data_IF_922324340483
#
_entry.id   IF_922324340483
#
_cell.length_a   1.000
_cell.length_b   1.000
_cell.length_c   1.000
_cell.angle_alpha   90.00
_cell.angle_beta   90.00
_cell.angle_gamma   90.00
#
_symmetry.space_group_name_H-M   'P 1'
#
loop_
_entity.id
_entity.type
_entity.pdbx_description
1 polymer ?
#
# COMPACT_ATOMS: atom_id res chain seq x y z
N UNK A 1 50.68 16.27 24.89
CA UNK A 1 51.47 18.13 25.37
C UNK A 1 52.43 17.90 24.86
N UNK A 2 52.19 19.06 23.83
CA UNK A 2 53.39 19.74 22.88
C UNK A 2 54.19 18.95 21.48
N UNK A 3 54.96 19.43 21.08
CA UNK A 3 54.29 20.48 19.82
C UNK A 3 55.68 20.52 18.83
N UNK A 4 55.07 20.77 17.44
CA UNK A 4 55.72 21.38 16.32
C UNK A 4 57.34 21.25 16.23
N UNK A 5 58.03 20.38 15.20
CA UNK A 5 59.18 21.37 14.35
C UNK A 5 59.59 21.05 12.88
N UNK A 6 59.34 21.35 11.87
CA UNK A 6 59.88 22.39 11.54
C UNK A 6 61.01 22.37 10.32
N UNK A 7 60.89 21.70 9.35
CA UNK A 7 62.22 22.01 8.32
C UNK A 7 62.30 20.66 7.29
N UNK A 8 62.64 20.61 6.10
CA UNK A 8 63.09 21.69 4.96
C UNK A 8 63.08 20.78 3.53
N UNK A 9 62.89 21.56 2.83
CA UNK A 9 62.93 20.78 0.75
C UNK A 9 64.82 20.94 0.54
N UNK A 10 65.89 20.41 -0.54
CA UNK A 10 64.92 19.55 -1.26
C UNK A 10 66.20 18.51 -1.75
N UNK A 11 66.04 17.96 -3.12
CA UNK A 11 66.67 17.52 -3.80
C UNK A 11 66.53 16.59 -5.46
N UNK A 12 66.74 17.30 -6.08
CA UNK A 12 66.63 17.11 -8.00
C UNK A 12 67.57 16.12 -8.49
N UNK A 13 67.05 14.74 -8.49
CA UNK A 13 67.95 14.79 -10.10
C UNK A 13 67.66 12.82 -10.72
N UNK A 14 67.63 12.96 -12.12
CA UNK A 14 66.94 12.28 -13.27
C UNK A 14 67.49 10.62 -13.41
N UNK A 15 66.56 9.54 -13.53
CA UNK A 15 66.64 8.82 -14.09
C UNK A 15 65.41 7.99 -14.99
N UNK A 16 65.49 8.30 -16.29
CA UNK A 16 64.90 7.21 -17.38
C UNK A 16 65.75 5.89 -17.64
N UNK A 17 65.10 4.90 -18.60
CA UNK A 17 63.85 4.25 -18.15
C UNK A 17 64.15 2.86 -18.31
N UNK A 18 63.03 2.14 -17.88
CA UNK A 18 62.84 0.61 -18.53
C UNK A 18 61.18 0.27 -18.29
N UNK A 19 60.99 -0.14 -19.57
CA UNK A 19 59.44 -0.57 -20.22
C UNK A 19 58.77 -1.68 -19.57
N UNK A 20 58.06 -2.08 -19.21
CA UNK A 20 57.28 -2.86 -18.85
C UNK A 20 56.01 -2.96 -19.48
N UNK A 21 55.21 -4.00 -20.43
CA UNK A 21 54.64 -3.70 -21.44
C UNK A 21 53.12 -3.10 -20.71
N UNK A 22 52.26 -2.38 -21.44
CA UNK A 22 51.07 -2.24 -20.69
C UNK A 22 50.01 -3.32 -22.14
N UNK A 23 49.32 -4.28 -21.06
CA UNK A 23 48.20 -4.85 -22.00
C UNK A 23 47.34 -3.67 -22.82
N UNK A 24 46.95 -4.44 -23.94
CA UNK A 24 46.00 -3.14 -25.12
C UNK A 24 45.07 -4.06 -24.94
N UNK A 25 44.16 -3.55 -23.93
CA UNK A 25 42.56 -3.74 -24.07
C UNK A 25 42.04 -2.80 -25.06
N UNK A 26 41.88 -3.60 -26.01
CA UNK A 26 40.65 -3.04 -27.37
C UNK A 26 39.61 -2.75 -26.46
N UNK A 27 38.56 -1.91 -27.67
CA UNK A 27 37.69 -1.45 -27.02
C UNK A 27 36.31 -2.29 -27.11
N UNK A 28 36.56 -3.25 -26.55
CA UNK A 28 34.59 -4.36 -26.46
C UNK A 28 33.96 -3.32 -25.80
N UNK A 29 32.86 -2.94 -27.28
CA UNK A 29 32.13 -2.18 -26.84
C UNK A 29 30.77 -2.89 -27.10
N UNK A 30 30.60 -4.17 -25.82
CA UNK A 30 30.33 -5.02 -25.55
C UNK A 30 29.67 -5.61 -23.82
N UNK A 31 29.37 -4.57 -23.27
CA UNK A 31 28.44 -5.06 -21.69
C UNK A 31 26.89 -4.00 -22.07
N UNK A 32 27.04 -3.37 -23.09
CA UNK A 32 25.63 -2.29 -22.47
C UNK A 32 24.15 -3.28 -23.39
N UNK A 33 24.26 -4.12 -23.72
CA UNK A 33 23.03 -4.61 -24.50
C UNK A 33 23.13 -5.87 -22.93
N UNK A 34 22.99 -6.43 -22.00
CA UNK A 34 23.10 -6.82 -21.03
C UNK A 34 22.36 -6.80 -19.88
N UNK A 35 23.01 -5.09 -19.69
CA UNK A 35 22.53 -4.67 -18.21
C UNK A 35 20.49 -4.27 -18.58
N UNK A 36 20.39 -4.15 -20.03
CA UNK A 36 19.28 -3.40 -19.82
C UNK A 36 18.01 -4.51 -20.20
N UNK A 37 18.59 -5.61 -19.88
CA UNK A 37 16.91 -6.60 -20.02
C UNK A 37 16.59 -7.03 -18.28
N UNK A 38 17.47 -6.57 -17.59
CA UNK A 38 16.79 -6.43 -15.96
C UNK A 38 15.36 -5.47 -15.27
N UNK A 39 15.34 -4.35 -16.36
CA UNK A 39 14.69 -3.49 -16.27
C UNK A 39 12.78 -3.88 -16.32
N UNK A 40 12.75 -5.23 -15.85
CA UNK A 40 11.15 -5.72 -16.15
C UNK A 40 10.38 -5.31 -15.02
N UNK A 41 10.04 -4.12 -14.81
CA UNK A 41 8.79 -3.39 -13.60
C UNK A 41 7.74 -4.85 -14.04
N UNK A 42 7.41 -5.87 -12.57
CA UNK A 42 6.57 -6.61 -12.56
C UNK A 42 5.40 -5.98 -12.82
N UNK A 43 4.42 -5.83 -13.93
CA UNK A 43 2.82 -5.14 -13.66
C UNK A 43 2.42 -6.37 -13.01
N UNK A 44 1.98 -6.35 -11.98
CA UNK A 44 1.12 -7.47 -11.35
C UNK A 44 -0.49 -7.31 -11.93
N UNK A 45 -0.64 -7.99 -12.56
CA UNK A 45 -2.22 -8.21 -12.88
C UNK A 45 -3.02 -9.74 -12.20
N UNK A 46 -4.03 -9.47 -11.95
CA UNK A 46 -4.85 -10.40 -11.59
C UNK A 46 -5.96 -11.31 -12.31
N UNK A 47 -6.05 -12.51 -12.02
CA UNK A 47 -6.77 -13.26 -12.92
C UNK A 47 -8.09 -13.60 -12.20
N UNK A 48 -9.24 -13.20 -12.92
CA UNK A 48 -10.83 -13.69 -12.97
C UNK A 48 -11.15 -14.82 -14.07
N UNK A 49 -10.89 -15.88 -13.75
CA UNK A 49 -10.91 -17.22 -14.57
C UNK A 49 -10.11 -16.80 -15.52
N UNK A 50 -10.38 -16.85 -17.36
CA UNK A 50 -9.28 -16.62 -17.96
C UNK A 50 -8.81 -15.30 -18.51
N UNK A 51 -9.65 -13.72 -17.55
CA UNK A 51 -9.43 -12.59 -17.75
C UNK A 51 -8.21 -12.10 -16.93
N UNK A 52 -8.17 -10.99 -17.53
CA UNK A 52 -7.00 -10.24 -16.22
C UNK A 52 -7.57 -8.93 -16.63
N UNK A 53 -7.23 -8.60 -15.53
CA UNK A 53 -7.14 -6.72 -14.36
C UNK A 53 -6.17 -6.75 -14.17
N UNK A 54 -5.53 -5.15 -14.32
CA UNK A 54 -4.62 -4.63 -13.75
C UNK A 54 -4.29 -3.07 -13.57
N UNK A 55 -3.60 -2.56 -13.16
CA UNK A 55 -3.16 -1.22 -12.74
C UNK A 55 -3.83 -0.34 -14.06
N UNK A 56 -4.57 0.44 -13.82
CA UNK A 56 -5.22 1.14 -15.20
C UNK A 56 -6.43 1.21 -15.86
N UNK A 57 -7.17 -0.11 -15.14
CA UNK A 57 -8.59 -0.45 -15.83
C UNK A 57 -9.62 0.23 -15.44
N UNK A 58 -10.67 0.40 -15.74
CA UNK A 58 -11.83 1.43 -15.36
C UNK A 58 -12.55 0.47 -14.97
N UNK A 59 -13.46 0.77 -13.81
CA UNK A 59 -14.17 0.19 -12.63
C UNK A 59 -15.26 -0.55 -13.82
N UNK A 60 -15.80 -0.42 -14.46
CA UNK A 60 -16.50 -1.28 -15.85
C UNK A 60 -16.23 -2.73 -16.17
N UNK A 61 -14.71 -2.15 -16.88
CA UNK A 61 -13.97 -3.28 -17.74
C UNK A 61 -13.45 -4.34 -16.15
N UNK A 62 -13.57 -3.87 -14.80
CA UNK A 62 -12.90 -4.89 -13.58
C UNK A 62 -14.22 -5.73 -13.47
N UNK A 63 -15.31 -4.85 -13.20
CA UNK A 63 -16.76 -5.52 -13.31
C UNK A 63 -17.17 -6.71 -14.34
N UNK A 64 -16.78 -6.26 -15.78
CA UNK A 64 -17.25 -7.13 -16.97
C UNK A 64 -16.31 -8.15 -16.95
N UNK A 65 -15.14 -7.97 -16.16
CA UNK A 65 -14.38 -9.48 -16.39
C UNK A 65 -14.58 -10.30 -15.31
N UNK A 66 -14.94 -9.45 -13.84
CA UNK A 66 -14.87 -10.52 -12.92
C UNK A 66 -15.83 -10.32 -12.10
N UNK A 67 -16.91 -9.86 -12.63
CA UNK A 67 -18.57 -9.68 -11.60
C UNK A 67 -18.22 -8.51 -10.82
N UNK A 68 -19.57 -8.75 -10.17
CA UNK A 68 -19.36 -7.53 -9.38
C UNK A 68 -18.57 -8.08 -7.34
N UNK A 69 -17.79 -7.42 -7.32
CA UNK A 69 -17.34 -7.70 -5.55
C UNK A 69 -18.27 -8.06 -4.38
N UNK A 70 -17.92 -8.95 -3.91
CA UNK A 70 -18.91 -8.97 -2.57
C UNK A 70 -19.28 -8.13 -1.70
N UNK A 71 -18.51 -6.84 -1.28
CA UNK A 71 -18.04 -5.76 -0.50
C UNK A 71 -17.22 -4.79 -1.30
N UNK A 72 -18.01 -3.21 -1.07
CA UNK A 72 -17.33 -1.90 -1.37
C UNK A 72 -17.17 -0.91 0.06
N UNK A 73 -15.80 -1.11 0.13
CA UNK A 73 -15.36 -0.08 1.21
C UNK A 73 -15.16 1.30 0.20
N UNK A 74 -16.26 2.54 0.20
CA UNK A 74 -16.03 3.93 -0.17
C UNK A 74 -15.72 4.80 0.79
N UNK A 75 -14.79 5.29 -0.20
CA UNK A 75 -14.21 6.61 1.09
C UNK A 75 -13.74 7.69 -0.03
N UNK A 76 -14.42 9.11 0.42
CA UNK A 76 -13.48 10.43 -0.10
C UNK A 76 -12.04 10.00 0.72
N UNK A 77 -10.95 10.74 -0.28
CA UNK A 77 -9.49 11.48 0.35
C UNK A 77 -9.48 12.86 -0.37
N UNK A 78 -8.67 13.32 -0.07
CA UNK A 78 -7.81 14.61 -0.34
C UNK A 78 -6.26 14.68 -1.38
N UNK A 79 -6.60 14.75 -2.43
CA UNK A 79 -5.16 15.52 -3.17
C UNK A 79 -4.73 17.00 -3.43
N UNK A 80 -3.71 16.93 -2.52
CA UNK A 80 -3.26 18.27 -2.60
C UNK A 80 -2.04 18.62 -3.28
N UNK A 81 -2.70 19.48 -4.11
CA UNK A 81 -1.70 19.94 -5.59
C UNK A 81 -0.95 21.37 -4.67
N UNK A 82 0.03 21.28 -5.37
CA UNK A 82 1.02 22.91 -4.80
C UNK A 82 1.25 22.70 -3.56
N UNK A 83 1.57 21.64 -2.64
CA UNK A 83 1.91 21.32 -1.48
C UNK A 83 2.99 22.20 -0.53
N UNK A 84 3.48 23.00 -1.63
CA UNK A 84 4.95 23.87 -1.28
C UNK A 84 5.23 24.94 -1.84
N UNK A 85 4.03 25.46 -2.58
CA UNK A 85 4.21 26.77 -3.04
C UNK A 85 3.38 27.95 -2.03
N UNK A 86 3.48 29.15 -2.75
CA UNK A 86 2.19 29.56 -1.72
C UNK A 86 0.90 29.67 -1.87
N UNK A 87 0.77 28.83 -2.56
CA UNK A 87 -1.05 28.33 -3.23
C UNK A 87 -1.40 27.05 -3.37
N UNK A 88 -1.86 26.65 -2.26
CA UNK A 88 -2.68 24.68 -1.72
C UNK A 88 -3.73 25.19 -2.80
N UNK A 89 -4.10 23.65 -3.11
CA UNK A 89 -5.27 23.35 -3.45
C UNK A 89 -5.52 22.11 -2.84
N UNK A 90 -6.67 21.78 -2.18
CA UNK A 90 -6.79 20.48 -1.57
C UNK A 90 -8.31 20.05 -2.62
N UNK A 91 -8.19 18.85 -3.10
CA UNK A 91 -9.46 18.14 -4.63
C UNK A 91 -9.52 17.50 -3.69
N UNK A 92 -10.76 16.72 -3.50
CA UNK A 92 -11.27 15.50 -2.88
C UNK A 92 -11.34 14.59 -4.04
N UNK A 93 -11.40 13.51 -3.40
CA UNK A 93 -11.27 12.40 -4.34
C UNK A 93 -12.01 11.24 -3.81
N UNK A 94 -12.84 9.94 -4.92
CA UNK A 94 -13.32 8.83 -4.71
C UNK A 94 -12.28 7.91 -4.46
N UNK A 95 -12.34 7.02 -3.52
CA UNK A 95 -11.65 5.62 -3.30
C UNK A 95 -12.65 4.76 -3.07
N UNK A 96 -12.71 3.41 -3.55
CA UNK A 96 -13.25 2.56 -3.40
C UNK A 96 -12.37 1.63 -3.38
N UNK A 97 -12.50 0.62 -2.22
CA UNK A 97 -11.67 -1.20 -2.14
C UNK A 97 -13.05 -1.79 -2.16
N UNK A 98 -12.36 -3.05 -3.58
CA UNK A 98 -13.69 -3.60 -3.84
C UNK A 98 -13.39 -5.16 -3.24
N UNK A 99 -13.54 -5.71 -2.82
CA UNK A 99 -13.13 -7.09 -2.30
C UNK A 99 -13.80 -8.52 -3.29
N UNK A 100 -13.71 -9.39 -3.20
CA UNK A 100 -13.47 -10.59 -4.30
C UNK A 100 -13.25 -11.64 -3.25
N UNK A 101 -13.78 -12.83 -3.26
CA UNK A 101 -14.11 -13.96 -2.48
C UNK A 101 -13.89 -15.25 -3.40
N UNK A 102 -13.28 -16.27 -3.77
CA UNK A 102 -12.89 -16.88 -4.56
C UNK A 102 -13.02 -17.95 -3.90
N UNK A 103 -13.17 -18.17 -2.44
CA UNK A 103 -13.86 -19.17 -2.41
C UNK A 103 -12.70 -19.85 -1.23
N UNK A 104 -12.26 -20.84 -0.64
CA UNK A 104 -11.63 -21.59 0.70
C UNK A 104 -10.67 -21.64 0.47
N UNK A 105 -10.57 -22.09 -0.82
CA UNK A 105 -8.98 -22.48 -1.14
C UNK A 105 -8.12 -21.63 -2.29
N UNK A 106 -8.44 -19.89 -2.32
CA UNK A 106 -8.11 -19.25 -2.85
C UNK A 106 -8.18 -17.82 -1.92
N UNK A 107 -6.48 -17.24 -2.33
CA UNK A 107 -6.88 -15.89 -1.77
C UNK A 107 -8.06 -15.22 -1.70
N UNK A 108 -8.31 -14.29 -1.47
CA UNK A 108 -9.09 -13.06 -1.33
C UNK A 108 -8.33 -12.08 -2.29
N UNK A 109 -8.84 -10.92 -2.96
CA UNK A 109 -8.26 -10.03 -3.26
C UNK A 109 -8.96 -8.73 -2.97
N UNK A 110 -8.29 -7.48 -3.17
CA UNK A 110 -8.63 -6.12 -2.74
C UNK A 110 -8.33 -4.91 -3.87
N UNK A 111 -9.02 -4.48 -4.58
CA UNK A 111 -8.35 -4.00 -5.75
C UNK A 111 -8.99 -2.62 -5.21
N UNK A 112 -8.14 -1.23 -4.94
CA UNK A 112 -8.28 -0.29 -4.57
C UNK A 112 -8.50 0.95 -6.11
N UNK A 113 -9.46 1.58 -6.00
CA UNK A 113 -9.87 2.74 -7.38
C UNK A 113 -9.86 3.76 -6.96
N UNK A 114 -8.97 4.75 -7.90
CA UNK A 114 -9.38 6.20 -7.48
C UNK A 114 -10.15 6.90 -8.83
N UNK A 115 -10.90 7.05 -8.52
CA UNK A 115 -11.97 8.16 -9.41
C UNK A 115 -12.23 6.59 -10.57
N UNK A 116 -12.76 5.35 -10.03
CA UNK A 116 -13.45 4.38 -11.30
C UNK A 116 -12.01 3.87 -12.16
N UNK A 117 -10.95 4.52 -11.45
CA UNK A 117 -9.33 3.75 -12.18
C UNK A 117 -8.67 2.73 -11.45
N UNK A 118 -8.50 2.10 -11.43
CA UNK A 118 -7.58 0.56 -10.55
C UNK A 118 -6.54 1.66 -10.15
N UNK A 119 -6.14 1.56 -8.81
CA UNK A 119 -4.66 2.07 -8.57
C UNK A 119 -3.89 1.09 -8.27
N UNK A 120 -4.54 -0.20 -7.30
CA UNK A 120 -3.57 -1.01 -6.39
C UNK A 120 -4.36 -2.32 -6.34
N UNK A 121 -3.64 -3.43 -6.17
CA UNK A 121 -4.22 -4.64 -6.33
C UNK A 121 -3.08 -5.39 -5.02
N UNK A 122 -3.98 -6.26 -4.43
CA UNK A 122 -3.57 -6.32 -2.46
C UNK A 122 -4.23 -8.44 -2.83
N UNK A 123 -3.33 -8.82 -2.14
CA UNK A 123 -3.77 -10.03 -1.89
C UNK A 123 -4.07 -10.05 -0.48
N UNK A 124 -5.37 -10.59 0.05
CA UNK A 124 -5.62 -11.08 1.21
C UNK A 124 -5.92 -12.73 2.04
N UNK A 125 -5.94 -12.72 2.76
CA UNK A 125 -6.21 -14.37 3.62
C UNK A 125 -6.98 -15.22 2.47
N UNK A 126 -7.25 -16.56 2.91
CA UNK A 126 -8.23 -17.34 2.50
C UNK A 126 -9.91 -16.60 2.02
N UNK A 127 -10.42 -17.32 0.91
CA UNK A 127 -11.87 -16.91 1.22
C UNK A 127 -12.63 -17.53 1.92
N UNK A 128 -13.67 -17.61 1.70
CA UNK A 128 -14.96 -18.43 2.64
C UNK A 128 -16.00 -18.98 1.94
N UNK A 129 -16.71 -19.88 2.35
CA UNK A 129 -17.59 -20.95 1.41
C UNK A 129 -18.95 -19.57 1.44
N UNK A 130 -19.50 -19.58 2.67
CA UNK A 130 -20.25 -18.84 2.79
C UNK A 130 -20.13 -17.46 3.35
N UNK A 131 -20.74 -16.66 3.03
CA UNK A 131 -20.53 -14.91 3.62
C UNK A 131 -21.44 -14.87 4.71
N UNK A 132 -20.23 -14.15 6.05
CA UNK A 132 -20.82 -14.22 7.15
C UNK A 132 -21.07 -15.04 8.35
N UNK A 133 -21.04 -16.50 8.04
CA UNK A 133 -21.15 -17.82 8.67
C UNK A 133 -20.43 -17.90 9.30
N UNK A 134 -18.98 -18.12 8.86
CA UNK A 134 -17.51 -18.38 10.10
C UNK A 134 -17.30 -17.26 11.23
N UNK A 135 -17.76 -16.33 11.30
CA UNK A 135 -17.21 -15.29 12.39
C UNK A 135 -16.29 -15.77 13.55
N UNK A 136 -15.10 -15.52 13.41
CA UNK A 136 -14.14 -16.06 14.63
C UNK A 136 -14.33 -15.29 15.67
N UNK A 137 -13.82 -15.32 16.79
CA UNK A 137 -13.86 -15.18 18.16
C UNK A 137 -13.40 -13.72 17.81
N UNK A 138 -13.46 -12.25 18.29
CA UNK A 138 -12.87 -11.25 18.29
C UNK A 138 -11.53 -10.60 18.46
N UNK A 139 -11.36 -11.43 19.32
CA UNK A 139 -9.40 -11.16 19.57
C UNK A 139 -9.10 -11.83 18.11
N UNK A 140 -9.62 -12.51 17.25
CA UNK A 140 -8.76 -12.55 15.81
C UNK A 140 -9.14 -12.07 14.65
N UNK A 141 -9.91 -10.73 14.95
CA UNK A 141 -10.51 -9.49 13.84
C UNK A 141 -8.99 -8.84 13.72
N UNK A 142 -7.56 -8.30 14.76
CA UNK A 142 -6.78 -7.78 14.13
C UNK A 142 -6.21 -7.83 13.19
N UNK A 143 -6.11 -6.65 12.70
CA UNK A 143 -5.14 -6.91 11.47
C UNK A 143 -6.63 -7.42 9.92
N UNK A 144 -7.22 -7.47 10.14
CA UNK A 144 -8.35 -7.98 9.10
C UNK A 144 -8.76 -7.01 8.65
N UNK A 145 -8.57 -6.67 7.23
CA UNK A 145 -9.65 -6.06 6.58
C UNK A 145 -10.64 -5.75 6.64
N UNK A 146 -11.42 -4.74 6.29
CA UNK A 146 -12.63 -4.13 6.18
C UNK A 146 -13.27 -5.51 5.41
N UNK A 147 -13.05 -5.97 4.53
CA UNK A 147 -13.89 -6.49 3.18
C UNK A 147 -13.40 -8.38 4.02
N UNK A 148 -12.52 -9.03 4.54
CA UNK A 148 -12.19 -9.86 5.22
C UNK A 148 -12.68 -9.81 6.50
N UNK A 149 -13.25 -8.92 7.20
CA UNK A 149 -13.85 -9.03 8.33
C UNK A 149 -15.43 -8.92 8.03
N UNK A 150 -15.97 -8.86 7.08
CA UNK A 150 -17.32 -8.50 6.40
C UNK A 150 -17.46 -9.78 5.86
N UNK A 151 -16.48 -10.83 4.88
CA UNK A 151 -16.62 -12.21 4.92
C UNK A 151 -16.53 -13.24 5.26
N UNK A 152 -16.22 -12.74 6.56
CA UNK A 152 -16.66 -13.84 8.04
C UNK A 152 -17.31 -13.97 8.68
N UNK A 153 -17.78 -12.18 9.01
CA UNK A 153 -18.58 -12.07 9.90
C UNK A 153 -19.77 -10.92 9.46
N UNK A 154 -20.14 -10.75 8.39
CA UNK A 154 -21.08 -10.71 7.70
C UNK A 154 -21.17 -8.70 7.50
N UNK A 155 -21.81 -7.72 7.25
CA UNK A 155 -22.14 -6.72 7.52
C UNK A 155 -22.03 -6.26 8.74
N UNK A 156 -21.78 -5.51 9.38
CA UNK A 156 -21.80 -4.58 10.46
C UNK A 156 -23.25 -4.23 11.00
N UNK A 157 -23.71 -4.15 12.33
CA UNK A 157 -24.94 -3.86 12.29
C UNK A 157 -25.30 -2.35 12.44
N UNK A 158 -24.02 -1.74 12.47
CA UNK A 158 -23.48 -0.47 12.74
C UNK A 158 -22.03 0.42 12.20
N UNK A 159 -22.26 1.51 11.01
CA UNK A 159 -20.83 1.65 11.11
C UNK A 159 -20.48 3.41 11.68
N UNK A 160 -19.82 3.72 11.89
CA UNK A 160 -19.23 5.09 11.89
C UNK A 160 -18.11 4.90 11.19
N UNK A 161 -17.66 5.99 10.75
CA UNK A 161 -17.16 6.95 10.45
C UNK A 161 -16.33 8.47 10.95
N UNK A 162 -15.07 8.42 10.52
CA UNK A 162 -14.21 9.97 11.46
C UNK A 162 -13.21 9.94 10.58
N UNK A 163 -13.05 10.81 9.17
CA UNK A 163 -12.25 11.52 8.81
C UNK A 163 -10.90 12.33 10.22
N UNK A 164 -10.04 11.51 9.41
CA UNK A 164 -8.60 12.54 10.72
C UNK A 164 -7.51 13.31 9.20
N UNK A 165 -7.45 14.24 9.71
CA UNK A 165 -6.53 15.10 8.87
C UNK A 165 -4.90 14.98 10.00
N UNK A 166 -4.01 14.05 9.28
CA UNK A 166 -2.75 14.16 9.71
C UNK A 166 -1.75 15.18 9.15
N UNK A 167 -1.26 16.01 10.18
CA UNK A 167 -0.37 16.92 9.51
C UNK A 167 0.97 16.79 9.90
N UNK A 168 1.99 16.49 9.66
CA UNK A 168 3.53 15.92 9.77
C UNK A 168 4.11 17.12 9.67
N UNK A 169 4.78 18.04 10.76
CA UNK A 169 5.76 19.05 10.18
C UNK A 169 7.16 18.57 10.38
N UNK A 170 8.08 18.74 9.36
CA UNK A 170 9.29 17.49 9.87
C UNK A 170 10.37 19.20 9.50
N UNK A 171 9.79 20.01 9.24
CA UNK A 171 11.01 21.45 9.08
C UNK A 171 9.77 22.53 9.12
N UNK A 172 10.58 23.38 8.72
CA UNK A 172 10.08 24.98 8.77
C UNK A 172 9.96 25.25 7.20
N UNK A 173 8.15 25.63 7.01
CA UNK A 173 7.75 25.26 5.64
C UNK A 173 7.54 23.91 4.87
N UNK A 174 7.54 22.56 5.53
CA UNK A 174 7.49 21.74 5.50
C UNK A 174 6.04 20.85 5.84
N UNK A 175 4.89 20.74 5.19
CA UNK A 175 4.40 20.14 5.72
C UNK A 175 3.69 18.56 4.40
N UNK A 176 3.48 17.70 5.54
CA UNK A 176 2.88 16.74 4.94
C UNK A 176 1.38 16.37 5.30
N UNK A 177 0.47 16.30 4.42
CA UNK A 177 -0.93 15.68 4.92
C UNK A 177 -0.87 14.69 4.70
N UNK A 178 -1.69 13.81 5.54
CA UNK A 178 -2.19 12.22 5.18
C UNK A 178 -3.73 12.30 5.97
N UNK A 179 -4.58 11.79 4.62
CA UNK A 179 -5.96 11.32 5.39
C UNK A 179 -5.69 10.33 5.72
N UNK A 180 -6.13 10.06 7.11
CA UNK A 180 -6.72 8.66 7.92
C UNK A 180 -8.16 8.62 7.87
N UNK A 181 -8.25 7.23 7.93
CA UNK A 181 -9.68 6.72 8.55
C UNK A 181 -10.06 6.38 9.29
N UNK A 182 -10.32 6.99 10.33
CA UNK A 182 -10.48 5.94 11.49
C UNK A 182 -12.18 5.43 12.02
N UNK A 183 -12.35 4.03 11.83
CA UNK A 183 -13.59 3.70 11.82
C UNK A 183 -14.08 3.18 13.00
N UNK A 184 -15.85 3.15 13.55
CA UNK A 184 -15.76 1.96 14.63
C UNK A 184 -17.30 1.28 13.84
N UNK A 185 -17.19 0.20 14.03
CA UNK A 185 -18.36 -1.24 13.37
C UNK A 185 -18.65 -1.61 14.29
N UNK A 186 -20.20 -1.72 14.90
CA UNK A 186 -20.92 -2.58 15.90
C UNK A 186 -21.26 -3.94 15.34
N UNK A 187 -21.02 -5.04 16.01
CA UNK A 187 -21.88 -6.70 15.52
C UNK A 187 -22.41 -6.85 16.56
N UNK A 188 -23.30 -7.61 16.46
CA UNK A 188 -24.24 -8.00 17.77
C UNK A 188 -23.80 -9.44 17.89
N UNK A 189 -23.16 -9.60 19.44
CA UNK A 189 -22.88 -10.78 19.78
C UNK A 189 -23.75 -11.88 19.85
N UNK A 190 -23.81 -13.24 20.18
CA UNK A 190 -24.78 -14.40 20.30
C UNK A 190 -25.42 -14.03 21.40
N UNK A 191 -24.78 -13.85 22.41
CA UNK A 191 -25.33 -13.47 23.05
C UNK A 191 -26.21 -11.82 23.11
N UNK A 192 -27.37 -11.66 22.76
CA UNK A 192 -28.16 -9.79 22.81
C UNK A 192 -27.52 -8.94 24.18
N UNK A 193 -27.25 -9.28 24.60
CA UNK A 193 -26.65 -8.76 25.88
C UNK A 193 -25.34 -7.83 25.64
N UNK A 194 -24.28 -8.34 24.72
CA UNK A 194 -23.31 -7.57 24.10
C UNK A 194 -23.31 -6.94 22.93
N UNK A 195 -22.42 -5.92 22.22
CA UNK A 195 -21.66 -5.79 20.71
C UNK A 195 -20.99 -5.81 20.85
N UNK A 196 -20.14 -5.94 19.95
CA UNK A 196 -18.44 -6.02 19.86
C UNK A 196 -18.57 -4.67 19.11
N UNK A 197 -17.64 -3.45 19.16
CA UNK A 197 -16.78 -2.29 18.45
C UNK A 197 -15.98 -3.51 17.89
N UNK A 198 -15.66 -3.06 16.92
CA UNK A 198 -14.45 -2.96 15.95
C UNK A 198 -13.88 -1.28 15.29
N UNK A 199 -12.43 -1.47 16.31
CA UNK A 199 -11.87 -0.05 15.59
C UNK A 199 -11.19 -0.41 14.35
N UNK A 200 -11.59 0.27 13.51
CA UNK A 200 -10.54 -0.18 11.76
C UNK A 200 -9.92 1.55 11.79
N UNK A 201 -8.81 1.25 10.77
CA UNK A 201 -7.83 2.46 10.65
C UNK A 201 -7.17 2.17 9.28
N UNK A 202 -7.73 3.14 7.98
CA UNK A 202 -7.76 2.80 6.95
C UNK A 202 -8.18 1.37 6.12
N UNK A 203 -9.54 1.16 6.46
CA UNK A 203 -9.85 0.05 6.77
C UNK A 203 -9.52 -1.71 7.12
N UNK A 204 -8.66 -1.51 8.27
CA UNK A 204 -8.13 -2.29 8.32
C UNK A 204 -8.20 -2.73 10.33
N UNK A 205 -8.88 -3.62 10.80
CA UNK A 205 -9.23 -3.33 12.10
C UNK A 205 -7.69 -3.14 13.20
N UNK A 206 -7.86 -2.52 14.00
CA UNK A 206 -6.47 -2.31 14.77
C UNK A 206 -6.81 -2.81 16.48
N UNK A 207 -7.97 -2.99 16.43
CA UNK A 207 -8.54 -3.42 18.14
C UNK A 207 -9.67 -3.15 17.90
N UNK A 208 -10.54 -4.17 19.11
CA UNK A 208 -11.59 -4.67 19.50
C UNK A 208 -12.33 -4.11 20.79
N UNK A 209 -13.73 -3.83 21.33
CA UNK A 209 -13.85 -3.24 22.49
C UNK A 209 -15.37 -4.21 22.36
N UNK A 210 -15.54 -4.87 23.88
CA UNK A 210 -16.76 -5.20 23.87
C UNK A 210 -17.70 -4.44 24.80
N UNK A 211 -18.71 -3.94 24.44
CA UNK A 211 -20.00 -3.01 24.96
C UNK A 211 -21.11 -3.72 25.44
N UNK A 212 -21.59 -3.38 26.48
CA UNK A 212 -23.18 -3.91 26.91
C UNK A 212 -23.84 -3.02 26.54
N UNK A 213 -24.87 -3.45 25.82
CA UNK A 213 -26.27 -3.22 25.44
C UNK A 213 -27.27 -2.16 26.76
#
# INVERSE_FOLDING_TARGET
MIDRSVRALPAVSHALPLRRASPRHGPRRWPLLVVALLASTAASAMRCGSRLVGEGDRDFQVRERCGAPFWVDAYAGVDVLGARTPLERQVEVRFEAWYFNFGPRDLMRRLIFRDGVLQREETLGYGVRDLGTDCPMPAAWQGLSSGELVARCGEPASRRSRPVTIVRRPGPRHEQWREQRDEAWLYDAEDARFVYEAHLVDGRVVGTERLTR
#
